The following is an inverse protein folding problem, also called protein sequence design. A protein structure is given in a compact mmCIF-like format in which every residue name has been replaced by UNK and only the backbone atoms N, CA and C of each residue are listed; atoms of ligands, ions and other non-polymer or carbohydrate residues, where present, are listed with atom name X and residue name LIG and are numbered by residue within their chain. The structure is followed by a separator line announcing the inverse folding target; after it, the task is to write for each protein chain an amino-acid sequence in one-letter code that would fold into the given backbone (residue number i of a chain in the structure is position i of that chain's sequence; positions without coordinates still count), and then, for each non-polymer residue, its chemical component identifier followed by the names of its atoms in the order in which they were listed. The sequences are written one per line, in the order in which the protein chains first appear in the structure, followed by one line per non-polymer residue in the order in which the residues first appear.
data_IF_105815826442
#
_entry.id   IF_105815826442
#
_cell.length_a   1.000
_cell.length_b   1.000
_cell.length_c   1.000
_cell.angle_alpha   90.00
_cell.angle_beta   90.00
_cell.angle_gamma   90.00
#
_symmetry.space_group_name_H-M   'P 1'
#
loop_
_entity.id
_entity.type
_entity.pdbx_description
1 polymer ?
#
# COMPACT_ATOMS: atom_id res chain seq x y z
N UNK A 1 -25.18 -18.19 -20.38
CA UNK A 1 -24.34 -17.87 -19.30
C UNK A 1 -23.92 -16.80 -20.01
N UNK A 2 -24.07 -15.75 -19.32
CA UNK A 2 -24.26 -14.11 -19.59
C UNK A 2 -22.24 -13.91 -19.23
N UNK A 3 -21.56 -13.48 -20.63
CA UNK A 3 -20.07 -13.19 -20.27
C UNK A 3 -20.16 -11.63 -20.55
N UNK A 4 -19.86 -10.94 -19.34
CA UNK A 4 -19.51 -9.59 -19.41
C UNK A 4 -18.49 -9.52 -20.12
N UNK A 5 -18.36 -8.50 -21.04
CA UNK A 5 -17.46 -8.17 -21.97
C UNK A 5 -16.54 -7.79 -21.11
N UNK A 6 -15.15 -8.09 -21.26
CA UNK A 6 -13.87 -7.46 -20.68
C UNK A 6 -13.76 -6.14 -21.57
N UNK A 7 -14.14 -4.77 -21.00
CA UNK A 7 -13.67 -3.59 -22.09
C UNK A 7 -12.47 -3.96 -21.23
N UNK A 8 -11.44 -3.26 -22.51
CA UNK A 8 -10.03 -2.58 -21.95
C UNK A 8 -9.44 -2.08 -21.39
N UNK A 9 -8.61 -2.19 -20.67
CA UNK A 9 -8.58 -0.81 -19.37
C UNK A 9 -8.89 1.06 -20.08
N UNK A 10 -9.61 1.17 -19.56
CA UNK A 10 -10.00 2.84 -19.41
C UNK A 10 -8.97 3.42 -19.53
N UNK A 11 -8.79 4.85 -20.08
CA UNK A 11 -7.52 5.62 -19.72
C UNK A 11 -7.34 6.13 -18.09
N UNK A 12 -8.94 6.09 -17.50
CA UNK A 12 -8.79 6.76 -16.36
C UNK A 12 -8.01 5.43 -15.42
N UNK A 13 -7.85 4.33 -15.91
CA UNK A 13 -6.93 3.47 -15.09
C UNK A 13 -5.44 3.90 -14.86
N UNK A 14 -4.96 4.57 -15.93
CA UNK A 14 -3.30 4.59 -16.16
C UNK A 14 -3.20 6.53 -15.65
N UNK A 15 -4.50 7.40 -15.47
CA UNK A 15 -4.46 8.54 -14.45
C UNK A 15 -4.38 7.83 -13.24
N UNK A 16 -5.63 7.33 -12.76
CA UNK A 16 -5.07 6.76 -11.19
C UNK A 16 -3.92 6.11 -10.87
N UNK A 17 -3.58 5.11 -11.63
CA UNK A 17 -2.17 4.40 -11.34
C UNK A 17 -0.57 5.24 -11.05
N UNK A 18 -0.94 6.67 -12.27
CA UNK A 18 0.02 7.57 -11.94
C UNK A 18 0.27 7.91 -10.43
N UNK A 19 -0.93 8.60 -10.25
CA UNK A 19 -1.43 9.32 -8.81
C UNK A 19 -0.96 8.03 -7.89
N UNK A 20 -1.57 7.09 -7.71
CA UNK A 20 -1.56 5.92 -6.60
C UNK A 20 0.64 5.97 -6.61
N UNK A 21 1.39 5.84 -7.75
CA UNK A 21 2.71 5.17 -7.92
C UNK A 21 3.86 6.90 -7.20
N UNK A 22 2.64 8.74 -7.22
CA UNK A 22 3.44 9.82 -6.76
C UNK A 22 2.97 9.60 -4.92
N UNK A 23 2.37 8.75 -4.72
CA UNK A 23 1.86 8.88 -3.50
C UNK A 23 2.23 7.88 -2.63
N UNK A 24 2.59 6.83 -3.13
CA UNK A 24 3.73 5.59 -2.98
C UNK A 24 5.28 6.08 -2.20
N UNK A 25 5.54 6.85 -3.81
CA UNK A 25 7.17 7.26 -3.71
C UNK A 25 7.10 8.42 -2.21
N UNK A 26 5.41 8.79 -2.24
CA UNK A 26 6.04 10.59 -1.00
C UNK A 26 5.99 9.49 0.34
N UNK A 27 4.98 8.29 0.63
CA UNK A 27 5.28 7.52 1.94
C UNK A 27 6.69 7.08 1.92
N UNK A 28 6.54 6.21 0.98
CA UNK A 28 8.20 5.99 0.69
C UNK A 28 9.56 6.58 1.03
N UNK A 29 9.40 7.79 0.65
CA UNK A 29 10.29 8.95 1.53
C UNK A 29 10.08 9.27 2.58
N UNK A 30 8.65 9.73 3.22
CA UNK A 30 8.53 9.82 4.60
C UNK A 30 9.21 8.82 5.37
N UNK A 31 8.96 7.64 5.37
CA UNK A 31 9.04 6.56 6.27
C UNK A 31 10.93 6.17 5.87
N UNK A 32 11.92 6.03 5.16
CA UNK A 32 13.27 6.52 5.12
C UNK A 32 13.85 6.23 6.34
N UNK A 33 13.34 7.36 7.56
CA UNK A 33 14.27 7.55 8.82
C UNK A 33 13.08 6.94 9.74
N UNK A 34 12.08 6.86 9.41
CA UNK A 34 10.95 6.50 10.67
C UNK A 34 10.35 5.19 10.64
N UNK A 35 10.48 4.49 11.86
CA UNK A 35 9.60 3.31 12.39
C UNK A 35 8.44 3.55 11.79
N UNK A 36 7.44 4.65 12.46
CA UNK A 36 5.79 4.21 12.33
C UNK A 36 5.79 5.64 11.65
N UNK A 37 4.64 6.23 10.39
CA UNK A 37 4.41 6.91 9.76
C UNK A 37 4.16 8.53 10.75
N UNK A 38 4.09 8.22 11.91
CA UNK A 38 4.22 9.25 12.95
C UNK A 38 4.47 8.73 14.26
N UNK A 39 5.84 9.58 14.78
CA UNK A 39 6.44 8.89 16.03
C UNK A 39 7.42 7.57 16.52
N UNK A 40 7.20 6.96 17.27
CA UNK A 40 8.37 5.65 17.40
C UNK A 40 7.55 4.95 18.26
N UNK A 41 5.91 4.97 17.60
CA UNK A 41 4.88 3.62 18.02
C UNK A 41 3.83 3.53 16.93
N UNK A 42 3.28 2.72 16.58
CA UNK A 42 2.41 2.39 15.81
C UNK A 42 0.99 3.29 16.26
N UNK A 43 0.23 3.94 15.28
CA UNK A 43 -0.68 4.60 15.32
C UNK A 43 -1.64 4.43 14.62
N UNK A 44 -3.03 4.73 14.79
CA UNK A 44 -4.28 4.69 13.81
C UNK A 44 -3.57 5.09 12.01
N UNK A 45 -3.02 5.62 12.04
CA UNK A 45 -2.62 6.32 10.96
C UNK A 45 -1.67 4.98 10.07
N UNK A 46 -0.84 4.35 10.49
CA UNK A 46 -0.51 2.92 10.16
C UNK A 46 -1.24 2.10 9.91
N UNK A 47 -2.59 1.57 10.76
CA UNK A 47 -3.31 1.30 10.46
C UNK A 47 -4.49 1.35 9.06
N UNK A 48 -4.55 2.69 9.30
CA UNK A 48 -5.41 3.03 8.18
C UNK A 48 -4.92 3.10 6.55
N UNK A 49 -3.49 2.92 6.50
CA UNK A 49 -2.16 2.78 5.60
C UNK A 49 -3.10 1.12 5.16
N UNK A 50 -2.77 0.12 5.94
CA UNK A 50 -3.05 -0.91 5.72
C UNK A 50 -4.02 -1.45 5.02
N UNK A 51 -5.33 -0.50 5.21
CA UNK A 51 -6.37 -0.82 4.28
C UNK A 51 -6.05 -1.15 2.70
N UNK A 52 -5.43 -0.63 2.89
CA UNK A 52 -4.80 -0.89 0.64
C UNK A 52 -3.55 -1.56 0.60
N UNK A 53 -2.56 -1.38 1.80
CA UNK A 53 -1.18 -1.91 1.08
C UNK A 53 -0.92 -3.09 1.46
N UNK A 54 -2.10 -3.98 1.49
CA UNK A 54 -1.69 -5.34 1.68
C UNK A 54 -2.31 -6.11 0.39
N UNK A 55 -2.91 -5.39 -0.43
CA UNK A 55 -3.19 -6.12 -1.69
C UNK A 55 -2.62 -5.39 -2.89
N UNK A 56 -0.91 -5.10 -3.01
CA UNK A 56 0.03 -5.33 -4.11
C UNK A 56 -0.46 -5.90 -5.52
N UNK A 57 -0.86 -7.23 -5.71
CA UNK A 57 -1.09 -7.89 -6.87
C UNK A 57 -2.54 -7.14 -7.29
N UNK A 58 -3.63 -6.67 -6.21
CA UNK A 58 -5.02 -5.97 -7.48
C UNK A 58 -4.41 -4.68 -7.83
N UNK A 59 -3.36 -3.90 -8.21
CA UNK A 59 -3.13 -2.79 -8.46
C UNK A 59 -2.08 -2.71 -9.22
N UNK A 60 -1.01 -3.51 -9.20
CA UNK A 60 0.46 -3.92 -10.16
C UNK A 60 1.48 -3.34 -9.84
N UNK A 61 1.47 -3.37 -8.32
CA UNK A 61 2.67 -3.09 -7.70
C UNK A 61 3.66 -3.62 -7.03
N UNK A 62 4.88 -3.85 -6.91
CA UNK A 62 5.89 -4.71 -6.16
C UNK A 62 6.18 -4.01 -4.72
N UNK A 63 6.45 -4.32 -3.80
CA UNK A 63 7.36 -3.71 -2.45
C UNK A 63 8.16 -3.42 -2.75
N UNK A 64 9.27 -4.24 -3.71
CA UNK A 64 10.73 -4.29 -4.01
C UNK A 64 10.76 -2.64 -4.18
N UNK A 65 9.78 -2.02 -4.96
CA UNK A 65 10.00 -0.71 -5.56
C UNK A 65 9.86 0.49 -4.43
N UNK A 66 9.36 -0.21 -2.91
CA UNK A 66 8.99 0.79 -2.00
C UNK A 66 9.13 0.47 -0.48
N UNK A 67 11.07 0.18 -0.47
CA UNK A 67 11.44 -0.90 0.35
C UNK A 67 11.07 -0.07 1.98
N UNK A 68 10.87 1.45 1.91
CA UNK A 68 10.53 1.74 3.40
C UNK A 68 8.93 1.87 3.91
N UNK A 69 8.18 1.34 2.68
CA UNK A 69 6.75 0.84 3.04
C UNK A 69 6.73 -0.55 3.08
N UNK A 70 7.35 -1.43 2.54
CA UNK A 70 7.82 -2.82 2.65
C UNK A 70 8.13 -3.20 4.14
N UNK A 71 9.21 -2.26 4.51
CA UNK A 71 9.95 -2.46 5.97
C UNK A 71 8.70 -1.72 7.36
N UNK A 72 7.69 -0.95 6.85
CA UNK A 72 6.79 -0.75 7.86
C UNK A 72 5.57 -1.69 7.47
N UNK A 73 5.56 -2.41 6.42
CA UNK A 73 4.27 -3.77 6.77
C UNK A 73 4.67 -4.99 6.82
N UNK A 74 5.65 -5.17 7.21
CA UNK A 74 6.59 -6.20 7.83
C UNK A 74 6.94 -5.89 9.70
N UNK A 75 6.92 -5.09 9.96
CA UNK A 75 6.62 -4.16 11.40
C UNK A 75 5.31 -4.59 11.86
N UNK A 76 4.63 -3.77 11.10
CA UNK A 76 2.85 -4.19 11.50
C UNK A 76 2.24 -5.47 11.57
N UNK A 77 3.02 -6.42 10.58
CA UNK A 77 2.65 -7.81 10.88
C UNK A 77 3.34 -8.59 12.23
N UNK A 78 4.46 -7.59 12.67
CA UNK A 78 4.92 -8.57 13.63
C UNK A 78 4.24 -7.47 15.16
N UNK A 79 3.67 -7.09 14.81
CA UNK A 79 2.50 -6.61 16.27
C UNK A 79 1.80 -7.77 17.15
N UNK A 80 1.75 -7.83 18.45
CA UNK A 80 0.86 -8.38 18.91
C UNK A 80 -0.29 -8.33 18.79
N UNK A 81 -1.07 -9.19 18.51
CA UNK A 81 -2.68 -9.57 18.30
C UNK A 81 -2.90 -8.89 16.93
N UNK A 82 -1.79 -8.46 15.70
CA UNK A 82 -2.08 -8.54 14.69
C UNK A 82 -2.74 -9.49 13.86
N UNK A 83 -3.70 -9.41 13.13
CA UNK A 83 -4.52 -10.30 11.97
C UNK A 83 -4.61 -9.53 10.81
N UNK A 84 -4.40 -10.21 9.35
CA UNK A 84 -4.48 -9.44 8.72
C UNK A 84 -5.03 -9.27 7.84
N UNK A 85 -5.64 -7.67 6.84
CA UNK A 85 -6.78 -7.71 7.02
C UNK A 85 -7.19 -8.27 5.70
N UNK A 86 -8.43 -8.85 5.61
CA UNK A 86 -9.24 -10.09 4.74
C UNK A 86 -8.11 -10.38 3.67
#
# INVERSE_FOLDING_TARGET
MVHLAKTGEPQVHDFLRGRMKTSLGILDSHLQNRSFAIGDRPTIADLSLCGYLYWPEEFGISWSDYPSVDALLERLRALPGWVHPF
#
